data_IF_566108609763
#
_entry.id   IF_566108609763
#
_cell.length_a   1.000
_cell.length_b   1.000
_cell.length_c   1.000
_cell.angle_alpha   90.00
_cell.angle_beta   90.00
_cell.angle_gamma   90.00
#
_symmetry.space_group_name_H-M   'P 1'
#
loop_
_entity.id
_entity.type
_entity.pdbx_description
1 polymer ?
#
# COMPACT_ATOMS: atom_id res chain seq x y z
N UNK A 1 -3.86 -4.73 -5.26
CA UNK A 1 -2.23 -5.66 -4.17
C UNK A 1 -2.35 -5.16 -2.89
N UNK A 2 -2.11 -5.86 -2.16
CA UNK A 2 -1.82 -5.78 0.00
C UNK A 2 -0.38 -6.42 -0.37
N UNK A 3 0.50 -4.89 0.67
CA UNK A 3 1.50 -5.41 1.44
C UNK A 3 1.91 -4.98 2.87
N UNK A 4 2.34 -5.62 3.42
CA UNK A 4 2.36 -5.21 4.67
C UNK A 4 4.06 -5.08 4.97
N UNK A 5 3.93 -4.13 6.31
CA UNK A 5 5.07 -3.76 7.44
C UNK A 5 4.59 -4.54 8.50
N UNK A 6 5.63 -5.43 8.73
CA UNK A 6 5.03 -6.40 10.25
C UNK A 6 5.80 -6.00 11.19
N UNK A 7 6.59 -5.13 11.30
CA UNK A 7 7.73 -5.20 12.34
C UNK A 7 8.87 -3.67 11.87
N UNK A 8 8.54 -2.69 11.30
CA UNK A 8 9.04 -1.56 12.06
C UNK A 8 10.55 -1.19 10.86
N UNK A 9 9.98 -1.75 9.32
CA UNK A 9 11.31 -1.26 8.21
C UNK A 9 10.62 -0.31 7.44
N UNK A 10 11.05 0.73 6.90
CA UNK A 10 10.72 1.89 6.09
C UNK A 10 9.86 1.60 5.58
N UNK A 11 8.30 2.06 5.78
CA UNK A 11 6.83 2.36 4.91
C UNK A 11 7.27 2.53 3.56
N UNK A 12 7.96 3.39 3.18
CA UNK A 12 8.02 4.52 1.65
C UNK A 12 8.51 3.37 0.99
N UNK A 13 9.51 1.99 1.70
CA UNK A 13 10.06 1.21 0.67
C UNK A 13 8.67 -0.07 0.16
N UNK A 14 8.42 -0.26 1.04
CA UNK A 14 6.72 -0.90 1.24
C UNK A 14 5.72 -0.32 0.19
N UNK A 15 5.66 0.72 0.15
CA UNK A 15 5.12 1.32 -0.73
C UNK A 15 5.54 1.87 -2.10
N UNK A 16 6.71 1.45 -2.08
CA UNK A 16 7.24 1.50 -3.66
C UNK A 16 7.43 0.61 -4.34
N UNK A 17 7.39 -1.11 -3.75
CA UNK A 17 7.57 -2.35 -3.98
C UNK A 17 5.78 -2.61 -4.46
N UNK A 18 4.55 -1.53 -3.76
CA UNK A 18 3.72 -1.73 -3.98
C UNK A 18 3.19 -0.94 -5.08
N UNK A 19 3.87 0.06 -5.62
CA UNK A 19 3.81 0.80 -6.33
C UNK A 19 4.25 0.29 -8.13
N UNK A 20 5.77 -0.62 -7.92
CA UNK A 20 6.10 -1.55 -8.77
C UNK A 20 5.18 -2.74 -9.39
N UNK A 21 4.94 -2.76 -8.91
CA UNK A 21 4.36 -4.13 -8.85
C UNK A 21 2.71 -3.80 -9.58
N UNK A 22 2.02 -2.77 -8.98
CA UNK A 22 0.98 -1.91 -10.13
C UNK A 22 1.13 -1.29 -11.20
N UNK A 23 2.27 -0.97 -11.08
CA UNK A 23 3.10 -0.17 -12.56
C UNK A 23 3.38 -1.24 -13.63
N UNK A 24 3.63 -2.78 -12.91
CA UNK A 24 3.59 -3.59 -14.03
C UNK A 24 2.43 -4.00 -14.56
N UNK A 25 1.10 -3.85 -14.25
CA UNK A 25 0.06 -4.40 -14.37
C UNK A 25 -0.57 -3.08 -15.15
N UNK A 26 -0.23 -2.20 -15.77
CA UNK A 26 -0.39 -0.66 -16.14
C UNK A 26 0.18 -0.53 -17.29
N UNK A 27 1.60 -1.73 -17.00
CA UNK A 27 2.98 -1.48 -18.26
C UNK A 27 3.26 -0.22 -18.55
N UNK A 28 3.31 0.23 -17.24
CA UNK A 28 4.22 1.75 -17.10
C UNK A 28 5.38 2.09 -15.96
N UNK A 29 6.08 2.83 -16.07
CA UNK A 29 6.94 2.50 -14.73
C UNK A 29 6.54 3.25 -13.70
N UNK A 30 6.67 3.09 -12.23
CA UNK A 30 6.49 3.38 -11.02
C UNK A 30 6.55 4.93 -11.36
N UNK A 31 7.33 5.39 -11.38
CA UNK A 31 7.53 6.90 -11.26
C UNK A 31 7.11 7.81 -12.03
N UNK A 32 6.21 7.42 -12.65
CA UNK A 32 5.42 8.06 -14.05
C UNK A 32 3.91 7.51 -13.03
N UNK A 33 3.73 6.96 -12.70
CA UNK A 33 2.37 6.67 -11.62
C UNK A 33 1.73 7.93 -11.13
N UNK A 34 0.44 8.22 -11.55
CA UNK A 34 -0.18 9.61 -10.43
C UNK A 34 -1.48 8.82 -9.80
N UNK A 35 -1.11 9.62 -8.59
CA UNK A 35 -2.26 8.66 -7.81
C UNK A 35 -3.67 9.96 -7.75
N UNK A 36 -4.65 8.67 -7.72
CA UNK A 36 -5.81 9.75 -8.22
C UNK A 36 -6.19 8.95 -9.54
N UNK A 37 -5.26 9.29 -10.74
CA UNK A 37 -5.60 8.81 -12.26
C UNK A 37 -5.38 7.08 -12.34
N UNK A 38 -3.55 7.13 -11.63
CA UNK A 38 -3.40 5.89 -12.24
C UNK A 38 -3.87 4.38 -10.92
N UNK A 39 -3.88 4.96 -10.07
CA UNK A 39 -3.84 3.93 -8.69
C UNK A 39 -4.35 4.85 -7.81
N UNK A 40 -5.34 4.43 -6.74
CA UNK A 40 -5.61 4.79 -5.23
C UNK A 40 -4.94 4.25 -4.35
N UNK A 41 -4.30 5.14 -3.35
CA UNK A 41 -3.52 3.95 -2.19
C UNK A 41 -4.28 4.63 -0.48
N UNK A 42 -4.43 3.67 -0.22
CA UNK A 42 -5.16 3.28 1.19
C UNK A 42 -3.74 2.85 2.26
N UNK A 43 -3.73 3.47 3.55
CA UNK A 43 -2.71 2.72 4.78
C UNK A 43 -3.69 2.40 5.34
N UNK A 44 -3.90 0.96 5.98
CA UNK A 44 -4.75 0.57 6.56
C UNK A 44 -3.52 0.24 8.07
N UNK A 45 -4.37 0.49 9.29
CA UNK A 45 -4.13 -0.29 10.26
C UNK A 45 -3.93 -1.93 10.31
N UNK A 46 -3.41 -2.98 10.78
CA UNK A 46 -3.21 -3.75 10.75
C UNK A 46 -2.35 -4.58 11.66
N UNK A 47 -2.95 -5.63 12.35
CA UNK A 47 -2.57 -6.41 13.78
C UNK A 47 -1.75 -7.39 13.02
N UNK A 48 -0.89 -7.36 12.69
CA UNK A 48 0.06 -8.91 12.27
C UNK A 48 0.18 -9.73 13.10
N UNK A 49 0.10 -9.70 14.42
CA UNK A 49 -0.44 -10.88 15.78
C UNK A 49 -1.60 -11.33 15.38
N UNK A 50 -2.33 -10.88 15.03
CA UNK A 50 -3.80 -11.60 14.51
C UNK A 50 -4.21 -11.48 13.00
N UNK A 51 -3.57 -11.14 12.05
CA UNK A 51 -4.43 -10.90 11.22
C UNK A 51 -5.22 -10.16 10.55
N UNK A 52 -5.67 -9.26 11.37
CA UNK A 52 -6.68 -8.56 11.61
C UNK A 52 -6.56 -6.97 11.21
N UNK A 53 -7.39 -6.07 10.22
CA UNK A 53 -7.18 -5.39 10.18
C UNK A 53 -8.75 -4.35 10.68
N UNK A 54 -8.36 -3.44 11.07
CA UNK A 54 -9.44 -2.28 11.92
C UNK A 54 -10.52 -2.03 10.76
N UNK A 55 -9.74 -1.36 9.71
CA UNK A 55 -10.44 -1.45 8.41
C UNK A 55 -9.74 0.59 8.54
N UNK A 56 -9.53 0.97 9.85
CA UNK A 56 -9.61 2.98 9.83
C UNK A 56 -7.82 2.75 9.37
N UNK A 57 -7.79 3.81 8.30
CA UNK A 57 -6.79 4.33 7.77
C UNK A 57 -5.95 5.16 9.33
N UNK A 58 -5.94 4.79 9.96
CA UNK A 58 -5.17 5.75 11.14
C UNK A 58 -3.48 5.90 11.18
N UNK A 59 -2.76 7.38 10.69
CA UNK A 59 -1.64 7.47 11.25
C UNK A 59 -1.18 7.64 12.70
N UNK A 60 -0.09 7.01 13.12
CA UNK A 60 0.43 7.65 14.39
C UNK A 60 1.16 5.79 15.12
N UNK A 61 2.25 5.80 15.41
CA UNK A 61 2.30 4.64 16.22
C UNK A 61 2.23 3.94 16.78
N UNK A 62 1.72 2.56 16.81
CA UNK A 62 2.35 1.32 18.24
C UNK A 62 1.73 0.43 17.31
N UNK A 63 2.75 -0.30 17.34
CA UNK A 63 2.96 -1.73 17.59
C UNK A 63 1.91 -2.99 16.72
N UNK A 64 1.09 -2.08 15.69
CA UNK A 64 0.57 -2.34 14.86
C UNK A 64 1.54 -2.66 13.61
N UNK A 65 1.44 -3.35 12.23
CA UNK A 65 1.96 -3.08 11.08
C UNK A 65 0.79 -2.29 10.41
N UNK A 66 1.60 -1.94 9.13
CA UNK A 66 0.57 -0.92 8.57
C UNK A 66 0.32 -1.95 7.04
N UNK A 67 -0.98 -1.73 6.86
CA UNK A 67 -0.99 -2.32 5.36
C UNK A 67 -1.61 -1.62 4.18
N UNK A 68 -0.62 -1.98 2.97
CA UNK A 68 -0.31 -1.16 2.11
C UNK A 68 -1.79 -1.53 0.69
N UNK A 69 -2.34 -1.21 0.53
CA UNK A 69 -3.57 -1.27 -0.44
C UNK A 69 -3.49 -0.51 -1.56
N UNK A 70 -2.99 -0.95 -2.81
CA UNK A 70 -2.83 -0.35 -4.50
C UNK A 70 -4.11 -0.47 -5.18
N UNK A 71 -4.78 0.28 -5.51
CA UNK A 71 -6.22 -0.09 -6.22
C UNK A 71 -5.53 0.73 -7.76
N UNK A 72 -6.14 -0.52 -8.51
CA UNK A 72 -5.14 0.18 -9.98
C UNK A 72 -6.51 0.91 -10.44
N UNK A 73 -6.23 1.66 -11.53
CA UNK A 73 -7.23 2.43 -12.01
C UNK A 73 -7.05 2.06 -13.58
N UNK A 74 -7.71 0.77 -14.21
CA UNK A 74 -7.74 0.39 -15.71
C UNK A 74 -8.39 1.59 -16.16
N UNK A 75 -7.94 2.48 -17.24
CA UNK A 75 -8.51 3.33 -17.92
C UNK A 75 -9.61 1.92 -18.94
N UNK A 76 -11.02 1.87 -18.92
CA UNK A 76 -11.31 1.27 -20.01
C UNK A 76 -11.16 1.68 -21.69
#
# INVERSE_FOLDING_TARGET
MYLLDPTGKNVGEVMVQGLTLAAERLSKDSSVMVPGEDYDDVVLSYDWRTHRSAGEATGFADRNGRLYVIRIKKKS
#
